data_IF_431149230072
#
_entry.id   IF_431149230072
#
_cell.length_a   1.000
_cell.length_b   1.000
_cell.length_c   1.000
_cell.angle_alpha   90.00
_cell.angle_beta   90.00
_cell.angle_gamma   90.00
#
_symmetry.space_group_name_H-M   'P 1'
#
loop_
_entity.id
_entity.type
_entity.pdbx_description
1 polymer ?
#
# COMPACT_ATOMS: atom_id res chain seq x y z
N UNK A 1 -8.04 -6.24 -3.05
CA UNK A 1 -7.32 -7.22 -2.75
C UNK A 1 -8.59 -8.09 -2.37
N UNK A 2 -9.76 -7.45 -1.46
CA UNK A 2 -10.77 -8.43 -1.00
C UNK A 2 -12.30 -8.19 -1.96
N UNK A 3 -12.67 -6.96 -2.68
CA UNK A 3 -13.38 -6.77 -3.45
C UNK A 3 -13.32 -7.41 -4.99
N UNK A 4 -11.91 -7.23 -5.05
CA UNK A 4 -11.36 -7.76 -6.50
C UNK A 4 -10.60 -9.02 -6.76
N UNK A 5 -10.21 -9.59 -5.62
CA UNK A 5 -9.72 -10.89 -5.45
C UNK A 5 -8.10 -11.03 -5.33
N UNK A 6 -7.95 -9.18 -5.89
CA UNK A 6 -6.23 -9.17 -6.10
C UNK A 6 -5.30 -9.82 -4.69
N UNK A 7 -4.00 -10.85 -5.04
CA UNK A 7 -3.15 -11.34 -3.91
C UNK A 7 -2.76 -10.54 -3.29
N UNK A 8 -1.96 -9.05 -4.38
CA UNK A 8 -1.30 -8.16 -3.67
C UNK A 8 -1.47 -6.58 -4.04
N UNK A 9 -0.93 -5.40 -3.32
CA UNK A 9 -1.46 -4.29 -3.93
C UNK A 9 -0.13 -3.10 -3.68
N UNK A 10 -0.41 -2.61 -4.29
CA UNK A 10 0.47 -1.15 -4.47
C UNK A 10 -0.03 0.23 -4.43
N UNK A 11 -0.11 1.04 -3.14
CA UNK A 11 -0.78 2.45 -2.73
C UNK A 11 0.12 3.35 -3.52
N UNK A 12 -0.88 4.11 -4.13
CA UNK A 12 -0.06 5.03 -5.29
C UNK A 12 -1.05 6.88 -4.50
N UNK A 13 -0.78 7.29 -5.25
CA UNK A 13 -1.54 9.21 -4.80
C UNK A 13 -1.14 9.72 -3.69
N UNK A 14 0.03 9.49 -2.69
CA UNK A 14 0.11 9.53 -1.66
C UNK A 14 1.60 9.98 -2.13
N UNK A 15 1.67 11.23 -0.81
CA UNK A 15 3.44 11.22 -0.72
C UNK A 15 4.01 12.32 -1.44
N UNK A 16 3.42 12.74 -2.75
CA UNK A 16 4.23 13.44 -3.68
C UNK A 16 4.01 14.77 -3.96
N UNK A 17 1.48 15.15 -4.20
CA UNK A 17 1.26 16.20 -4.04
C UNK A 17 0.48 16.55 -2.85
N UNK A 18 0.04 17.68 -2.31
CA UNK A 18 -0.89 18.03 -1.44
C UNK A 18 -1.87 18.16 -2.05
N UNK A 19 -3.36 17.64 -2.63
CA UNK A 19 -4.42 17.78 -3.35
C UNK A 19 -5.33 17.82 -1.78
N UNK A 20 -4.89 17.46 -0.53
CA UNK A 20 -5.86 17.31 0.52
C UNK A 20 -5.23 17.82 1.96
N UNK A 21 -6.10 17.77 3.15
CA UNK A 21 -5.75 18.36 3.91
C UNK A 21 -4.85 17.90 5.03
N UNK A 22 -4.70 15.81 4.24
CA UNK A 22 -4.04 15.36 5.32
C UNK A 22 -2.76 15.53 5.56
N UNK A 23 -2.09 15.21 6.25
CA UNK A 23 -0.35 14.85 6.61
C UNK A 23 -0.05 14.26 5.66
N UNK A 24 1.12 14.81 4.97
CA UNK A 24 2.35 14.18 3.85
C UNK A 24 2.10 12.00 4.43
N UNK A 25 2.34 12.03 5.22
CA UNK A 25 2.75 10.45 6.10
C UNK A 25 1.34 10.21 6.11
N UNK A 26 0.43 10.78 6.41
CA UNK A 26 -1.27 10.03 7.36
C UNK A 26 -1.78 9.26 6.37
N UNK A 27 -1.75 9.11 5.02
CA UNK A 27 -2.44 7.85 4.14
C UNK A 27 -1.84 6.49 4.04
N UNK A 28 0.08 6.71 4.25
CA UNK A 28 0.76 5.67 4.53
C UNK A 28 0.22 4.64 6.35
N UNK A 29 -0.04 5.66 7.18
CA UNK A 29 -0.25 5.24 8.46
C UNK A 29 -1.60 4.93 8.25
N UNK A 30 -2.76 5.26 8.14
CA UNK A 30 -3.70 5.18 7.91
C UNK A 30 -4.44 3.90 7.23
N UNK A 31 -3.55 3.29 6.02
CA UNK A 31 -3.06 2.16 5.45
C UNK A 31 -2.53 1.19 6.46
N UNK A 32 -1.70 1.27 7.34
CA UNK A 32 -0.98 -0.04 7.86
C UNK A 32 -2.18 -0.24 9.01
N UNK A 33 -2.69 0.58 9.80
CA UNK A 33 -4.48 0.76 11.13
C UNK A 33 -4.98 -0.55 10.00
N UNK A 34 -5.76 0.10 8.71
CA UNK A 34 -6.80 -0.61 7.93
C UNK A 34 -5.99 -2.08 7.91
N UNK A 35 -4.68 -2.66 7.46
CA UNK A 35 -4.21 -3.62 6.60
C UNK A 35 -4.33 -4.60 8.44
N UNK A 36 -3.86 -4.71 9.95
CA UNK A 36 -4.00 -4.55 11.11
C UNK A 36 -5.39 -4.51 11.34
N UNK A 37 -6.33 -3.67 10.94
CA UNK A 37 -7.48 -4.37 11.64
C UNK A 37 -7.78 -5.35 10.82
N UNK A 38 -7.43 -5.72 9.47
CA UNK A 38 -8.29 -6.64 8.46
C UNK A 38 -7.38 -7.74 8.73
N UNK A 39 -6.54 -8.23 9.36
CA UNK A 39 -5.09 -9.30 9.59
C UNK A 39 -4.74 -9.56 8.16
N UNK A 40 -4.52 -8.35 7.60
CA UNK A 40 -3.76 -8.15 6.16
C UNK A 40 -2.02 -8.21 6.27
N UNK A 41 -1.27 -9.09 6.20
CA UNK A 41 0.08 -8.78 6.01
C UNK A 41 0.47 -7.64 5.59
N UNK A 42 1.75 -6.64 6.25
CA UNK A 42 1.55 -5.22 5.13
C UNK A 42 2.60 -5.74 4.17
N UNK A 43 3.62 -6.51 3.72
CA UNK A 43 4.23 -6.50 2.57
C UNK A 43 2.94 -7.02 1.43
N UNK A 44 2.04 -7.66 1.86
CA UNK A 44 1.04 -7.21 0.50
C UNK A 44 0.29 -6.45 0.03
N UNK A 45 0.41 -5.25 0.86
CA UNK A 45 -0.03 -4.08 0.59
C UNK A 45 0.64 -3.10 0.90
N UNK A 46 1.95 -2.41 -0.06
CA UNK A 46 2.97 -1.69 0.07
C UNK A 46 2.57 -0.40 -0.21
N UNK A 47 2.95 0.69 0.86
CA UNK A 47 2.98 2.64 0.30
C UNK A 47 4.85 2.69 0.16
N UNK A 48 5.12 2.64 -1.26
CA UNK A 48 6.39 2.57 -1.23
C UNK A 48 7.02 4.37 -1.49
N UNK A 49 8.57 4.55 -1.13
CA UNK A 49 8.53 5.88 -1.83
C UNK A 49 8.89 6.08 -3.00
N UNK A 50 8.73 7.41 -3.94
CA UNK A 50 9.59 7.38 -4.86
C UNK A 50 11.27 6.80 -5.76
N UNK A 51 10.97 6.06 -6.18
CA UNK A 51 12.36 5.49 -6.58
C UNK A 51 12.62 4.05 -5.77
N UNK A 52 11.75 3.66 -5.28
CA UNK A 52 12.03 2.67 -4.24
C UNK A 52 11.27 1.35 -5.27
N UNK A 53 12.15 -0.06 -5.35
CA UNK A 53 11.93 -0.84 -6.04
C UNK A 53 11.18 -2.11 -4.94
N UNK A 54 10.00 -3.10 -5.75
CA UNK A 54 9.64 -4.05 -4.99
C UNK A 54 9.64 -5.34 -5.47
N UNK A 55 10.49 -6.33 -5.83
CA UNK A 55 10.86 -7.30 -6.07
C UNK A 55 9.85 -8.36 -5.91
N UNK A 56 9.33 -8.74 -6.67
CA UNK A 56 8.11 -10.15 -6.39
C UNK A 56 8.78 -11.28 -7.15
N UNK A 57 8.62 -12.45 -5.98
CA UNK A 57 8.82 -13.88 -6.97
C UNK A 57 7.86 -13.85 -8.37
N UNK A 58 8.66 -14.80 -9.08
CA UNK A 58 7.90 -14.89 -10.44
C UNK A 58 6.43 -15.54 -9.57
N UNK A 59 5.87 -15.40 -10.32
CA UNK A 59 4.18 -16.05 -10.39
C UNK A 59 4.74 -17.67 -10.66
N UNK A 60 4.23 -18.34 -9.74
CA UNK A 60 4.01 -19.42 -9.59
C UNK A 60 3.03 -20.02 -10.80
N UNK A 61 3.13 -20.75 -11.86
CA UNK A 61 2.47 -21.27 -13.07
C UNK A 61 1.45 -21.91 -12.37
#
# INVERSE_FOLDING_TARGET
MIDCGARRALAHHWGTVQLTNEAIDEPRLALGAALAERGIAPDLFRAIRPGEAWDLPAAEA
#
